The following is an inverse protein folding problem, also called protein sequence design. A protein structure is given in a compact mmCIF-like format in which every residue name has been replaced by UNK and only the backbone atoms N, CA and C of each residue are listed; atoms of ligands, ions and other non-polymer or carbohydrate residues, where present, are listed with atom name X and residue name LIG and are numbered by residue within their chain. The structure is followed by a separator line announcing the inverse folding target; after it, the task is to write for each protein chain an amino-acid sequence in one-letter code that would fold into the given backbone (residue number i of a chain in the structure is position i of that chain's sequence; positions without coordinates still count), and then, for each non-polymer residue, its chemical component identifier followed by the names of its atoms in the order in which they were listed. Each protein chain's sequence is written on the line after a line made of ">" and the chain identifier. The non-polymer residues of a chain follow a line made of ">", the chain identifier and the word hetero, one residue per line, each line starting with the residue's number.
data_IF_516627748793
#
_entry.id   IF_516627748793
#
_cell.length_a   1.000
_cell.length_b   1.000
_cell.length_c   1.000
_cell.angle_alpha   90.00
_cell.angle_beta   90.00
_cell.angle_gamma   90.00
#
_symmetry.space_group_name_H-M   'P 1'
#
loop_
_entity.id
_entity.type
_entity.pdbx_description
1 polymer ?
#
# COMPACT_ATOMS: atom_id res chain seq x y z
N UNK A 1 8.84 -15.48 -27.09
CA UNK A 1 9.18 -14.62 -26.51
C UNK A 1 8.62 -13.80 -25.43
N UNK A 2 8.96 -15.14 -24.22
CA UNK A 2 8.87 -14.91 -23.13
C UNK A 2 9.94 -14.69 -21.92
N UNK A 3 9.78 -13.63 -21.66
CA UNK A 3 10.32 -13.62 -20.53
C UNK A 3 11.75 -12.33 -20.14
N UNK A 4 11.27 -10.97 -20.30
CA UNK A 4 12.26 -10.24 -20.35
C UNK A 4 11.37 -9.20 -19.71
N UNK A 5 10.45 -9.57 -18.37
CA UNK A 5 10.13 -8.66 -17.28
C UNK A 5 11.11 -8.51 -16.27
N UNK A 6 12.33 -9.06 -16.15
CA UNK A 6 13.20 -8.72 -15.20
C UNK A 6 14.50 -7.89 -15.38
N UNK A 7 13.82 -6.51 -15.73
CA UNK A 7 14.75 -5.80 -15.69
C UNK A 7 14.32 -4.19 -15.10
N UNK A 8 13.08 -4.40 -14.24
CA UNK A 8 12.41 -3.25 -14.22
C UNK A 8 11.91 -2.84 -12.71
N UNK A 9 13.24 -2.69 -11.71
CA UNK A 9 13.13 -3.05 -10.61
C UNK A 9 13.86 -2.97 -9.48
N UNK A 10 14.39 -1.53 -9.29
CA UNK A 10 15.18 -1.29 -8.56
C UNK A 10 14.96 0.28 -8.31
N UNK A 11 13.58 0.67 -8.62
CA UNK A 11 13.45 2.17 -7.77
C UNK A 11 13.52 2.19 -6.22
N UNK A 12 14.91 2.43 -6.00
CA UNK A 12 14.92 2.50 -4.46
C UNK A 12 15.14 4.41 -4.66
N UNK A 13 14.23 5.36 -3.89
CA UNK A 13 14.44 6.47 -3.56
C UNK A 13 16.17 6.34 -2.54
N UNK A 14 17.10 6.69 -3.68
CA UNK A 14 18.57 6.40 -2.97
C UNK A 14 18.77 6.23 -1.43
N UNK A 15 19.29 5.46 -0.97
CA UNK A 15 19.51 5.70 0.87
C UNK A 15 20.05 7.19 1.11
N UNK A 16 20.82 7.88 -0.21
CA UNK A 16 21.64 9.22 -0.09
C UNK A 16 20.10 9.89 0.33
N UNK A 17 19.00 9.63 -0.63
CA UNK A 17 17.89 10.64 -0.89
C UNK A 17 17.01 10.63 0.63
N UNK A 18 17.06 9.49 1.31
CA UNK A 18 16.31 8.88 2.67
C UNK A 18 17.23 9.67 3.55
N UNK A 19 18.42 9.33 3.49
CA UNK A 19 19.10 9.93 4.73
C UNK A 19 19.13 11.08 4.27
N UNK A 20 18.74 12.01 3.15
CA UNK A 20 18.95 13.79 2.67
C UNK A 20 18.02 13.66 3.02
N UNK A 21 16.54 13.18 3.44
CA UNK A 21 15.57 13.75 3.74
C UNK A 21 15.29 13.35 5.33
N UNK A 22 15.88 12.77 6.01
CA UNK A 22 16.10 12.50 7.12
C UNK A 22 17.50 13.12 7.82
N UNK A 23 18.41 13.61 7.43
CA UNK A 23 19.74 14.79 7.44
C UNK A 23 19.16 16.16 7.17
N UNK A 24 18.12 16.64 6.31
CA UNK A 24 17.19 17.27 5.72
C UNK A 24 16.19 18.21 6.67
N UNK A 25 16.37 18.29 8.24
CA UNK A 25 15.36 19.08 8.84
C UNK A 25 14.80 20.24 8.50
N UNK A 26 13.46 19.74 8.27
CA UNK A 26 12.46 20.23 8.19
C UNK A 26 12.15 21.36 9.25
N UNK A 27 12.99 21.92 9.49
CA UNK A 27 12.86 22.49 10.84
C UNK A 27 11.97 24.26 10.52
N UNK A 28 10.97 24.52 11.27
CA UNK A 28 10.85 26.01 11.10
C UNK A 28 12.04 27.04 11.47
N UNK A 29 11.84 28.33 10.07
CA UNK A 29 12.60 28.70 9.92
C UNK A 29 13.42 29.74 11.75
N UNK A 30 12.53 29.37 12.83
CA UNK A 30 13.26 30.15 13.60
C UNK A 30 12.89 29.69 15.15
N UNK A 31 12.98 27.99 15.23
CA UNK A 31 13.14 27.24 16.51
C UNK A 31 13.64 26.10 16.08
N UNK A 32 14.64 25.87 16.98
CA UNK A 32 15.17 24.14 17.24
C UNK A 32 14.27 23.66 18.13
N UNK A 33 13.23 22.24 17.41
CA UNK A 33 12.46 21.11 17.78
C UNK A 33 12.80 20.05 18.79
N UNK A 34 12.57 19.98 19.58
CA UNK A 34 12.94 18.63 19.88
C UNK A 34 12.58 17.01 18.62
N UNK A 35 13.36 16.30 18.83
CA UNK A 35 13.15 15.27 17.98
C UNK A 35 11.99 14.61 17.42
N UNK A 36 11.29 14.21 18.55
CA UNK A 36 9.57 13.56 18.57
C UNK A 36 8.82 14.69 17.95
N UNK A 37 9.26 16.27 18.22
CA UNK A 37 8.34 17.51 17.22
C UNK A 37 8.62 17.13 16.09
N UNK A 38 9.81 17.42 15.58
CA UNK A 38 10.15 16.95 14.56
C UNK A 38 9.44 15.55 13.52
N UNK A 39 9.63 14.48 13.86
CA UNK A 39 8.93 13.54 13.42
C UNK A 39 7.47 14.07 13.57
N UNK A 40 6.92 14.24 14.05
CA UNK A 40 5.40 14.63 13.66
C UNK A 40 5.68 16.06 13.11
N UNK A 41 6.47 16.80 13.00
CA UNK A 41 6.14 17.75 11.58
C UNK A 41 6.34 16.90 10.42
N UNK A 42 7.35 16.49 10.08
CA UNK A 42 7.49 16.09 8.97
C UNK A 42 6.92 14.75 8.43
N UNK A 43 5.55 14.35 9.37
CA UNK A 43 4.57 13.50 8.77
C UNK A 43 3.57 14.12 8.79
N UNK A 44 2.99 15.27 9.66
CA UNK A 44 2.18 16.33 9.00
C UNK A 44 2.75 17.40 7.56
N UNK A 45 3.40 17.05 7.17
CA UNK A 45 3.78 17.70 6.04
C UNK A 45 3.67 16.74 4.62
N UNK A 46 4.26 15.68 5.08
CA UNK A 46 3.77 14.53 4.05
C UNK A 46 2.27 14.42 4.05
N UNK A 47 1.50 14.48 4.83
CA UNK A 47 0.12 14.35 4.75
C UNK A 47 -0.30 15.62 3.26
N UNK A 48 0.14 16.75 4.35
CA UNK A 48 -0.20 18.10 3.08
C UNK A 48 0.22 18.02 1.79
N UNK A 49 0.71 17.46 1.21
CA UNK A 49 1.56 17.52 0.12
C UNK A 49 1.20 15.63 -0.70
N UNK A 50 0.63 15.12 0.28
CA UNK A 50 -0.10 14.10 -0.51
C UNK A 50 -1.19 14.45 -0.87
N UNK A 51 -2.10 15.26 -0.19
CA UNK A 51 -3.36 16.00 -0.95
C UNK A 51 -3.54 16.85 -1.76
N UNK A 52 -2.37 17.34 -2.41
CA UNK A 52 -2.26 17.70 -3.53
C UNK A 52 -1.76 16.82 -4.62
N UNK A 53 -1.14 16.02 -4.61
CA UNK A 53 -0.28 14.18 -5.17
C UNK A 53 -1.61 13.63 -5.74
N UNK A 54 -2.74 13.79 -4.84
CA UNK A 54 -4.45 12.79 -4.94
C UNK A 54 -5.15 13.56 -6.19
N UNK A 55 -4.81 14.82 -6.26
CA UNK A 55 -5.84 15.49 -6.76
C UNK A 55 -5.10 15.63 -8.39
N UNK A 56 -4.38 15.81 -7.97
CA UNK A 56 -2.88 15.69 -9.90
C UNK A 56 -3.43 13.87 -10.08
N UNK A 57 -3.23 12.64 -9.68
CA UNK A 57 -3.83 11.41 -9.62
C UNK A 57 -5.10 11.32 -10.40
N UNK A 58 -5.85 12.48 -9.56
CA UNK A 58 -7.17 11.74 -9.70
C UNK A 58 -7.64 12.72 -10.88
N UNK A 59 -6.75 13.22 -11.67
CA UNK A 59 -6.77 14.09 -12.58
C UNK A 59 -6.62 13.35 -13.84
N UNK A 60 -5.13 12.60 -13.76
CA UNK A 60 -4.74 11.84 -14.57
C UNK A 60 -5.63 10.50 -14.51
N UNK A 61 -6.49 10.12 -13.89
CA UNK A 61 -7.65 9.31 -13.74
C UNK A 61 -8.74 9.57 -14.80
N UNK A 62 -8.61 11.11 -15.47
CA UNK A 62 -9.30 11.71 -16.62
C UNK A 62 -8.80 11.09 -18.05
N UNK A 63 -7.43 10.79 -17.98
CA UNK A 63 -6.55 11.05 -19.50
C UNK A 63 -7.24 9.23 -19.96
N UNK A 64 -6.87 9.35 -20.88
CA UNK A 64 -7.02 7.92 -21.85
C UNK A 64 -5.87 7.15 -21.87
N UNK A 65 -4.61 7.85 -21.45
CA UNK A 65 -3.41 7.04 -21.77
C UNK A 65 -2.79 6.17 -20.19
N UNK A 66 -3.74 6.12 -19.28
CA UNK A 66 -3.41 5.74 -18.03
C UNK A 66 -3.10 4.64 -17.65
N UNK A 67 -1.42 4.35 -17.28
CA UNK A 67 -1.54 3.17 -16.84
C UNK A 67 -0.47 3.20 -15.02
N UNK A 68 -1.22 3.27 -14.06
CA UNK A 68 -0.94 2.90 -12.86
C UNK A 68 0.41 3.41 -12.68
N UNK A 69 1.37 1.82 -13.03
CA UNK A 69 2.44 1.97 -13.19
C UNK A 69 3.77 3.11 -13.50
N UNK A 70 3.29 3.47 -14.43
CA UNK A 70 4.03 5.22 -14.74
C UNK A 70 3.57 6.51 -14.79
N UNK A 71 2.82 6.63 -13.62
CA UNK A 71 1.96 7.43 -13.30
C UNK A 71 3.21 8.29 -12.05
N UNK A 72 3.58 8.90 -12.32
CA UNK A 72 4.41 10.14 -11.51
C UNK A 72 3.80 9.92 -10.50
N UNK A 73 2.74 10.55 -9.96
CA UNK A 73 1.71 11.21 -8.73
C UNK A 73 1.31 10.28 -8.40
N UNK A 74 1.29 8.82 -8.51
CA UNK A 74 0.93 7.58 -8.01
C UNK A 74 2.16 7.14 -7.38
N UNK A 75 3.31 7.21 -7.59
CA UNK A 75 4.64 7.39 -7.32
C UNK A 75 4.61 7.77 -5.61
N UNK A 76 4.74 9.25 -5.96
CA UNK A 76 4.84 10.33 -5.10
C UNK A 76 3.93 9.80 -3.83
N UNK A 77 2.44 9.38 -3.88
CA UNK A 77 1.82 8.93 -3.15
C UNK A 77 2.40 7.95 -2.52
N UNK A 78 2.51 7.12 -3.24
CA UNK A 78 3.36 5.07 -2.64
C UNK A 78 4.59 5.67 -1.48
N UNK A 79 5.77 6.57 -2.32
CA UNK A 79 6.43 6.83 -1.45
C UNK A 79 6.49 7.90 0.15
N UNK A 80 5.29 8.92 -0.51
CA UNK A 80 5.06 9.86 0.76
C UNK A 80 4.34 8.39 1.92
N UNK A 81 3.60 7.55 1.34
CA UNK A 81 2.95 6.49 2.35
C UNK A 81 4.37 5.80 2.97
N UNK A 82 5.14 5.23 2.79
CA UNK A 82 6.22 4.77 3.20
C UNK A 82 7.42 5.11 4.53
N UNK A 83 7.12 6.78 3.95
CA UNK A 83 8.10 7.53 5.00
C UNK A 83 6.99 7.85 5.72
N UNK A 84 5.89 8.11 6.05
CA UNK A 84 4.42 8.90 6.83
C UNK A 84 4.90 6.69 8.12
N UNK A 85 4.71 6.22 7.65
CA UNK A 85 4.74 4.59 8.03
C UNK A 85 6.31 4.80 9.11
N UNK A 86 6.91 4.82 8.11
CA UNK A 86 8.20 4.68 8.63
C UNK A 86 8.49 5.60 10.31
N UNK A 87 7.96 6.65 10.00
CA UNK A 87 7.72 7.54 11.09
C UNK A 87 7.00 7.10 11.92
N UNK A 88 5.73 6.98 11.86
CA UNK A 88 4.55 6.34 12.69
C UNK A 88 5.42 5.50 13.73
N UNK A 89 6.46 4.23 12.74
CA UNK A 89 7.03 2.74 13.40
C UNK A 89 8.32 4.07 14.72
N UNK A 90 9.01 4.99 13.98
CA UNK A 90 9.75 5.46 15.30
C UNK A 90 8.99 5.91 16.15
N UNK A 91 8.19 6.62 16.36
CA UNK A 91 7.24 6.90 16.91
C UNK A 91 6.44 6.23 18.35
N UNK A 92 6.36 5.11 17.49
CA UNK A 92 5.34 3.94 18.15
C UNK A 92 6.82 3.46 19.07
N UNK A 93 8.26 3.19 18.65
CA UNK A 93 9.22 3.06 19.35
C UNK A 93 9.89 3.26 20.37
N UNK A 94 9.25 4.98 20.45
CA UNK A 94 10.54 5.67 21.47
C UNK A 94 10.06 5.81 22.66
N UNK A 95 9.10 4.85 23.08
CA UNK A 95 8.57 4.80 24.40
C UNK A 95 8.20 6.93 24.80
N UNK A 96 8.21 7.81 24.37
CA UNK A 96 7.40 8.85 24.31
C UNK A 96 6.45 8.50 24.04
N UNK A 97 5.49 8.63 25.01
CA UNK A 97 4.07 8.79 25.18
C UNK A 97 3.49 10.11 24.97
N UNK A 98 4.33 11.26 24.69
CA UNK A 98 3.24 12.24 24.50
C UNK A 98 3.35 12.45 22.77
N UNK A 99 4.37 12.23 22.45
CA UNK A 99 4.64 12.31 21.19
C UNK A 99 3.69 11.36 20.41
N UNK A 100 3.27 9.86 20.89
CA UNK A 100 2.25 8.64 20.58
C UNK A 100 1.08 9.15 20.86
N UNK A 101 0.59 9.72 21.74
CA UNK A 101 -0.54 10.64 21.99
C UNK A 101 -0.99 11.74 20.74
N UNK A 102 0.20 12.65 20.57
CA UNK A 102 -0.11 13.78 19.48
C UNK A 102 -0.05 12.97 17.99
N UNK A 103 0.47 12.12 17.83
CA UNK A 103 0.43 10.97 16.40
C UNK A 103 -1.17 10.51 16.31
N UNK A 104 -1.73 9.93 17.41
CA UNK A 104 -3.31 9.36 17.72
C UNK A 104 -4.47 10.90 17.08
N UNK A 105 -3.76 12.35 17.44
CA UNK A 105 -5.01 12.89 17.06
C UNK A 105 -4.33 13.59 15.59
N UNK A 106 -2.98 13.72 15.24
CA UNK A 106 -2.42 14.13 13.68
C UNK A 106 -3.33 13.02 13.10
N UNK A 107 -2.95 12.00 13.43
CA UNK A 107 -4.15 10.53 12.62
C UNK A 107 -5.72 10.81 12.01
N UNK A 108 -6.22 11.80 13.10
CA UNK A 108 -7.64 12.14 12.97
C UNK A 108 -8.12 13.29 12.35
N UNK A 109 -7.25 14.67 12.12
CA UNK A 109 -7.74 15.57 12.40
C UNK A 109 -6.32 16.44 12.57
N UNK A 110 -4.83 16.18 10.93
CA UNK A 110 -4.07 16.60 10.66
C UNK A 110 -4.14 18.08 10.39
N UNK A 111 -5.45 18.81 9.76
CA UNK A 111 -5.58 19.93 9.39
C UNK A 111 -5.83 20.81 10.36
N UNK A 112 -6.17 20.72 10.84
CA UNK A 112 -6.59 20.66 12.79
C UNK A 112 -5.43 20.99 13.14
N UNK A 113 -4.93 20.01 13.58
CA UNK A 113 -3.14 20.34 14.08
C UNK A 113 -2.37 21.29 13.89
N UNK A 114 -2.24 21.45 12.31
CA UNK A 114 -1.39 22.58 11.66
C UNK A 114 -2.34 23.75 12.54
N UNK A 115 -3.51 24.15 12.24
CA UNK A 115 -4.35 25.24 12.09
C UNK A 115 -3.93 25.96 13.61
N UNK A 116 -4.10 24.60 15.05
CA UNK A 116 -4.24 24.86 15.72
C UNK A 116 -3.14 25.26 16.83
N UNK A 117 -1.81 24.37 16.20
CA UNK A 117 -0.35 24.40 16.84
C UNK A 117 0.47 25.62 16.51
N UNK A 118 0.12 26.52 16.70
CA UNK A 118 0.61 27.62 15.95
C UNK A 118 2.05 27.27 14.91
N UNK A 119 1.54 26.75 14.19
CA UNK A 119 2.26 26.02 13.22
C UNK A 119 2.64 26.87 11.61
N UNK A 120 4.04 27.03 11.88
CA UNK A 120 4.14 27.80 10.42
C UNK A 120 5.38 26.91 9.75
N UNK A 121 4.95 26.57 8.43
CA UNK A 121 5.56 25.82 8.12
C UNK A 121 6.14 26.67 6.73
N UNK A 122 7.60 26.69 6.24
CA UNK A 122 7.81 28.06 5.48
C UNK A 122 7.40 27.31 3.88
N UNK A 123 6.98 27.12 3.18
CA UNK A 123 6.21 27.33 1.48
C UNK A 123 7.64 26.61 1.15
N UNK A 124 8.22 27.36 1.21
CA UNK A 124 9.67 27.47 0.09
C UNK A 124 10.51 25.96 0.14
N UNK A 125 10.57 25.38 1.41
CA UNK A 125 11.23 24.12 1.42
C UNK A 125 10.80 23.33 0.84
N UNK A 126 9.95 23.04 1.23
CA UNK A 126 8.67 22.04 0.55
C UNK A 126 8.63 22.00 -0.83
N UNK A 127 8.17 23.06 -1.33
CA UNK A 127 7.84 22.79 -2.58
C UNK A 127 9.86 22.60 -3.28
N UNK A 128 10.92 23.14 -2.65
CA UNK A 128 11.83 22.85 -3.49
C UNK A 128 12.25 21.30 -3.18
N UNK A 129 12.00 20.54 -2.09
CA UNK A 129 11.79 18.73 -1.88
C UNK A 129 11.04 18.42 -3.22
N UNK A 130 10.28 18.95 -2.96
CA UNK A 130 9.05 18.14 -3.90
C UNK A 130 9.15 18.18 -5.65
N UNK A 131 9.53 19.46 -5.33
CA UNK A 131 10.64 19.67 -7.17
C UNK A 131 11.77 18.65 -7.12
N UNK A 132 12.69 18.37 -6.69
CA UNK A 132 13.72 17.98 -6.48
C UNK A 132 13.09 15.75 -6.77
N UNK A 133 12.41 15.64 -6.14
CA UNK A 133 11.62 14.25 -6.73
C UNK A 133 11.07 14.05 -7.69
N UNK A 134 10.73 15.20 -8.42
CA UNK A 134 10.16 14.74 -9.38
C UNK A 134 10.47 15.00 -10.62
N UNK A 135 11.75 15.70 -10.79
CA UNK A 135 12.69 15.42 -11.63
C UNK A 135 13.40 14.73 -11.24
N UNK A 136 13.70 14.17 -10.48
CA UNK A 136 14.48 12.68 -10.61
C UNK A 136 13.81 11.25 -11.18
N UNK A 137 12.47 11.42 -10.63
CA UNK A 137 11.22 10.37 -11.75
C UNK A 137 11.10 10.55 -12.65
N UNK A 138 11.27 11.97 -13.41
CA UNK A 138 10.93 12.18 -14.69
C UNK A 138 12.59 11.80 -15.58
N UNK A 139 13.48 12.32 -15.17
CA UNK A 139 14.60 11.69 -15.30
C UNK A 139 14.69 9.71 -15.80
N UNK A 140 14.38 9.27 -14.78
CA UNK A 140 14.03 7.97 -14.71
C UNK A 140 13.52 6.95 -15.88
N UNK A 141 12.01 7.96 -15.92
CA UNK A 141 11.05 7.58 -17.24
C UNK A 141 11.37 7.30 -18.63
N UNK A 142 12.14 8.48 -18.71
CA UNK A 142 13.20 8.48 -20.11
C UNK A 142 14.29 7.86 -20.46
N UNK A 143 14.97 6.93 -19.48
CA UNK A 143 15.89 5.88 -19.52
C UNK A 143 15.06 4.65 -19.76
N UNK A 144 13.57 4.79 -19.07
CA UNK A 144 12.96 3.11 -19.36
C UNK A 144 12.65 2.82 -21.00
N UNK A 145 12.70 4.34 -21.61
CA UNK A 145 11.83 3.84 -22.73
C UNK A 145 12.91 3.57 -23.84
N UNK A 146 13.60 3.74 -23.61
CA UNK A 146 15.25 3.23 -24.74
C UNK A 146 15.31 1.64 -24.55
N UNK A 147 15.20 1.31 -23.33
CA UNK A 147 15.74 -0.28 -23.18
C UNK A 147 13.99 -1.30 -23.21
N UNK A 148 13.55 -0.84 -23.55
CA UNK A 148 12.19 -1.46 -23.79
C UNK A 148 12.15 -2.22 -25.30
N UNK A 149 13.30 -2.11 -25.93
CA UNK A 149 13.15 -2.71 -27.03
C UNK A 149 13.98 -3.78 -27.60
N UNK A 150 14.89 -4.46 -26.09
CA UNK A 150 15.56 -5.40 -25.98
C UNK A 150 14.62 -6.71 -25.29
N UNK A 151 13.99 -7.10 -25.14
CA UNK A 151 13.47 -7.82 -23.68
C UNK A 151 12.34 -8.77 -24.47
N UNK A 152 12.79 -9.78 -24.61
CA UNK A 152 12.17 -11.21 -24.43
C UNK A 152 12.99 -12.73 -23.70
N UNK A 153 12.91 -13.23 -22.79
CA UNK A 153 13.58 -14.67 -22.67
C UNK A 153 13.68 -14.84 -20.73
N UNK A 154 12.70 -15.83 -20.10
CA UNK A 154 12.60 -16.30 -19.05
C UNK A 154 12.39 -15.11 -17.63
N UNK A 155 11.31 -15.40 -16.93
CA UNK A 155 11.12 -14.82 -15.66
C UNK A 155 10.06 -15.34 -14.63
N UNK A 156 10.12 -15.06 -13.18
CA UNK A 156 9.78 -14.69 -11.76
C UNK A 156 8.05 -15.05 -12.47
N UNK A 157 7.50 -15.26 -11.45
CA UNK A 157 5.98 -15.21 -11.98
C UNK A 157 4.97 -14.64 -10.48
N UNK A 158 4.92 -12.93 -11.21
CA UNK A 158 4.47 -12.22 -10.41
C UNK A 158 2.77 -11.95 -10.55
N UNK A 159 1.91 -12.12 -9.84
CA UNK A 159 0.62 -11.68 -10.04
C UNK A 159 0.25 -10.13 -9.70
N UNK A 160 -0.13 -9.35 -10.85
CA UNK A 160 -0.41 -8.02 -10.58
C UNK A 160 -2.01 -7.89 -11.25
N UNK A 161 -2.52 -8.73 -11.25
CA UNK A 161 -4.12 -8.25 -11.89
C UNK A 161 -3.98 -8.71 -13.75
N UNK A 162 -2.78 -8.21 -13.97
CA UNK A 162 -3.28 -8.28 -15.84
C UNK A 162 -3.08 -9.90 -16.48
N UNK A 163 -3.80 -10.32 -17.04
CA UNK A 163 -3.99 -11.41 -17.65
C UNK A 163 -5.07 -12.53 -17.10
N UNK A 164 -5.87 -11.55 -15.61
CA UNK A 164 -7.04 -12.25 -15.52
C UNK A 164 -8.15 -12.12 -16.59
N UNK A 165 -9.38 -13.18 -16.13
CA UNK A 165 -10.33 -13.06 -17.20
C UNK A 165 -10.90 -11.75 -17.42
N UNK A 166 -11.92 -11.35 -18.34
CA UNK A 166 -12.64 -10.09 -18.06
C UNK A 166 -13.92 -10.45 -17.45
N UNK A 167 -14.08 -9.35 -16.64
CA UNK A 167 -14.56 -9.21 -15.62
C UNK A 167 -14.29 -9.83 -13.89
N UNK A 168 -13.57 -10.04 -13.71
CA UNK A 168 -12.97 -10.86 -12.82
C UNK A 168 -12.36 -9.80 -12.29
N UNK A 169 -12.28 -9.87 -10.99
CA UNK A 169 -11.96 -8.95 -10.02
C UNK A 169 -11.69 -9.60 -8.88
N UNK A 170 -9.88 -9.33 -8.52
CA UNK A 170 -9.54 -10.10 -6.80
C UNK A 170 -10.05 -8.84 -5.76
N UNK A 171 -10.90 -8.76 -5.08
CA UNK A 171 -10.94 -8.01 -3.80
C UNK A 171 -9.35 -8.32 -2.75
N UNK A 172 -8.76 -6.87 -2.51
CA UNK A 172 -8.25 -7.72 -1.57
C UNK A 172 -8.13 -6.23 -0.81
N UNK A 173 -7.89 -6.93 0.76
CA UNK A 173 -7.37 -6.14 1.85
C UNK A 173 -5.93 -6.25 2.66
N UNK A 174 -5.29 -5.29 2.76
CA UNK A 174 -4.10 -5.57 3.70
C UNK A 174 -3.70 -4.68 4.95
N UNK A 175 -2.89 -5.20 5.42
CA UNK A 175 -2.62 -3.95 7.12
C UNK A 175 -3.40 -4.98 8.00
N UNK A 176 -4.59 -5.67 8.02
CA UNK A 176 -5.40 -6.49 8.89
C UNK A 176 -4.48 -7.47 9.80
N UNK A 177 -5.29 -8.08 10.58
CA UNK A 177 -6.83 -7.79 11.01
C UNK A 177 -6.75 -6.71 11.94
N UNK A 178 -8.22 -6.10 11.86
CA UNK A 178 -7.97 -5.11 12.81
C UNK A 178 -9.41 -5.85 14.06
N UNK A 179 -9.95 -5.05 14.88
CA UNK A 179 -10.71 -6.21 15.70
C UNK A 179 -12.23 -5.71 15.55
N UNK A 180 -12.50 -4.72 15.28
CA UNK A 180 -14.24 -4.05 14.59
C UNK A 180 -14.15 -3.82 13.26
N UNK A 181 -13.32 -3.37 12.41
CA UNK A 181 -12.91 -3.30 10.88
C UNK A 181 -12.84 -4.29 9.78
N UNK A 182 -12.01 -5.41 10.21
CA UNK A 182 -12.02 -6.54 9.39
C UNK A 182 -13.20 -7.25 9.54
N UNK A 183 -14.00 -7.48 10.42
CA UNK A 183 -15.27 -8.16 10.76
C UNK A 183 -16.65 -7.27 10.32
N UNK A 184 -16.32 -5.87 9.73
CA UNK A 184 -17.15 -4.80 9.14
C UNK A 184 -17.20 -5.77 7.47
N UNK A 185 -15.72 -5.20 6.92
CA UNK A 185 -15.96 -5.71 5.97
C UNK A 185 -16.30 -7.37 5.39
N UNK A 186 -16.00 -8.40 6.57
CA UNK A 186 -16.39 -9.35 6.55
C UNK A 186 -17.75 -9.87 6.36
N UNK A 187 -18.24 -9.08 7.68
CA UNK A 187 -20.14 -8.82 7.06
C UNK A 187 -20.48 -8.31 6.20
N UNK A 188 -20.48 -7.27 5.84
CA UNK A 188 -19.86 -6.49 4.23
C UNK A 188 -20.43 -7.67 2.83
N UNK A 189 -19.01 -8.21 2.80
CA UNK A 189 -18.42 -9.78 1.78
C UNK A 189 -19.56 -10.64 2.25
N UNK A 190 -20.11 -10.87 3.63
CA UNK A 190 -21.56 -11.60 3.40
C UNK A 190 -22.83 -11.48 3.07
N UNK A 191 -22.73 -10.37 3.33
CA UNK A 191 -24.00 -9.24 2.80
C UNK A 191 -24.39 -9.33 1.15
N UNK A 192 -23.64 -9.05 0.72
CA UNK A 192 -23.06 -9.10 -1.02
C UNK A 192 -23.03 -10.30 -1.65
N UNK A 193 -22.61 -11.85 -0.94
CA UNK A 193 -22.43 -12.87 -1.17
C UNK A 193 -20.66 -12.65 -2.24
N UNK A 194 -19.95 -12.29 -1.70
CA UNK A 194 -18.40 -12.35 -2.19
C UNK A 194 -17.71 -12.85 -1.27
N UNK A 195 -16.22 -13.17 -1.70
CA UNK A 195 -15.43 -13.79 -1.48
C UNK A 195 -14.13 -12.84 -1.65
N UNK A 196 -13.09 -12.59 -0.61
CA UNK A 196 -11.66 -11.73 -1.26
C UNK A 196 -10.53 -12.28 -0.38
N UNK A 197 -9.11 -11.24 -0.65
CA UNK A 197 -8.14 -12.14 0.22
C UNK A 197 -7.83 -11.07 1.28
N UNK A 198 -7.13 -11.66 2.17
CA UNK A 198 -6.79 -10.59 3.14
C UNK A 198 -5.26 -10.51 3.52
N UNK A 199 -4.35 -10.10 2.97
CA UNK A 199 -2.90 -9.77 3.41
C UNK A 199 -2.84 -9.47 4.81
N UNK A 200 -2.49 -10.14 5.61
CA UNK A 200 -2.18 -9.89 7.06
C UNK A 200 -1.25 -9.94 7.26
N UNK A 201 -0.63 -9.01 8.45
CA UNK A 201 0.41 -8.98 9.39
C UNK A 201 0.47 -10.15 10.17
N UNK A 202 1.34 -10.91 10.30
CA UNK A 202 1.26 -11.87 11.66
C UNK A 202 1.31 -11.00 12.88
N UNK A 203 2.17 -10.22 13.11
CA UNK A 203 2.09 -9.45 14.22
C UNK A 203 0.64 -9.00 15.49
N UNK A 204 -0.13 -8.54 13.95
CA UNK A 204 -2.27 -8.42 14.06
C UNK A 204 -2.48 -9.34 14.17
N UNK A 205 -2.27 -10.83 13.28
CA UNK A 205 -3.31 -12.39 13.53
C UNK A 205 -2.67 -13.07 14.77
N UNK A 206 -1.55 -12.87 14.85
CA UNK A 206 -1.24 -13.30 16.01
C UNK A 206 -1.88 -12.65 17.77
N UNK A 207 -2.03 -11.48 17.34
CA UNK A 207 -2.58 -11.04 18.03
C UNK A 207 -4.13 -10.79 18.54
N UNK A 208 -4.82 -10.78 17.38
CA UNK A 208 -6.45 -10.93 17.12
C UNK A 208 -6.54 -12.51 15.87
N UNK A 209 -5.75 -13.73 17.07
CA UNK A 209 -6.52 -15.04 16.33
C UNK A 209 -8.06 -15.13 15.94
N UNK A 210 -9.24 -14.71 16.74
CA UNK A 210 -10.28 -15.13 16.62
C UNK A 210 -11.20 -14.09 15.23
N UNK A 211 -9.94 -12.98 14.57
CA UNK A 211 -10.80 -12.46 13.66
C UNK A 211 -10.48 -13.02 12.66
N UNK A 212 -8.82 -13.11 12.11
CA UNK A 212 -8.25 -14.28 11.41
C UNK A 212 -9.25 -15.86 11.07
N UNK A 213 -9.82 -16.30 12.37
CA UNK A 213 -9.90 -17.66 12.03
C UNK A 213 -11.67 -17.11 11.54
N UNK A 214 -12.06 -16.15 12.18
CA UNK A 214 -13.62 -15.74 11.84
C UNK A 214 -13.95 -15.38 10.19
N UNK A 215 -12.43 -14.83 9.52
CA UNK A 215 -12.31 -14.99 8.02
C UNK A 215 -12.42 -16.04 7.45
N UNK A 216 -11.41 -17.14 7.97
CA UNK A 216 -11.53 -18.17 7.13
C UNK A 216 -12.66 -19.25 7.50
N UNK A 217 -13.11 -19.15 8.43
CA UNK A 217 -14.53 -19.68 8.65
C UNK A 217 -15.49 -19.76 7.59
N UNK A 218 -15.70 -18.31 7.25
CA UNK A 218 -16.38 -17.38 6.17
C UNK A 218 -16.25 -17.53 4.95
N UNK A 219 -14.68 -18.57 4.56
CA UNK A 219 -14.84 -18.73 3.54
C UNK A 219 -13.47 -17.23 2.74
N UNK A 220 -12.91 -16.48 3.54
CA UNK A 220 -11.90 -15.62 2.73
C UNK A 220 -10.76 -16.57 2.92
N UNK A 221 -10.02 -15.87 1.94
CA UNK A 221 -8.86 -16.02 1.74
C UNK A 221 -7.39 -15.38 2.66
N UNK A 222 -6.74 -16.29 2.83
CA UNK A 222 -5.65 -15.52 4.01
C UNK A 222 -4.25 -15.41 3.28
N UNK A 223 -3.21 -14.17 3.31
CA UNK A 223 -1.89 -14.04 2.82
C UNK A 223 -1.44 -13.53 3.33
N UNK A 224 -0.23 -13.69 3.15
CA UNK A 224 0.92 -12.73 4.22
C UNK A 224 1.77 -11.52 3.72
N UNK A 225 1.34 -10.57 4.59
CA UNK A 225 1.68 -8.88 4.48
C UNK A 225 3.20 -8.65 5.27
N UNK A 226 4.19 -9.69 5.50
CA UNK A 226 5.25 -9.33 6.31
C UNK A 226 4.50 -9.81 7.78
N UNK A 227 5.89 -9.54 8.80
CA UNK A 227 5.72 -9.82 10.26
C UNK A 227 5.07 -8.03 10.57
N UNK A 228 5.68 -7.20 10.17
CA UNK A 228 5.57 -6.01 10.86
C UNK A 228 5.23 -4.62 9.79
N UNK A 229 5.18 -5.30 8.80
CA UNK A 229 5.02 -3.83 7.72
C UNK A 229 6.29 -2.83 7.32
N UNK A 230 7.54 -3.43 7.10
CA UNK A 230 8.88 -2.90 6.74
C UNK A 230 9.01 -2.64 5.36
N UNK A 231 9.82 -1.66 5.43
CA UNK A 231 10.39 -1.44 3.84
C UNK A 231 10.85 -2.53 3.47
N UNK A 232 10.51 -3.54 2.79
CA UNK A 232 11.20 -4.78 3.04
C UNK A 232 12.63 -4.41 1.71
N UNK A 233 12.67 -3.68 0.70
CA UNK A 233 13.77 -3.24 0.04
C UNK A 233 14.45 -2.87 0.99
N UNK A 234 15.04 -2.51 2.14
CA UNK A 234 15.93 -2.21 2.89
C UNK A 234 16.46 -2.97 3.55
N UNK A 235 16.05 -4.13 3.97
CA UNK A 235 16.49 -5.45 5.12
C UNK A 235 17.55 -6.40 4.37
N UNK A 236 18.08 -6.43 5.47
CA UNK A 236 18.95 -7.83 5.25
C UNK A 236 18.61 -9.19 5.13
N UNK A 237 19.11 -10.04 5.47
CA UNK A 237 18.89 -11.25 4.78
C UNK A 237 17.99 -11.48 6.26
N UNK A 238 18.48 -12.03 7.85
CA UNK A 238 18.20 -12.20 8.52
C UNK A 238 16.19 -11.48 8.97
N UNK A 239 16.91 -10.05 8.45
CA UNK A 239 15.47 -9.51 8.60
C UNK A 239 14.30 -9.99 7.87
N UNK A 240 14.88 -10.42 6.71
CA UNK A 240 13.73 -10.90 5.40
C UNK A 240 13.36 -12.52 5.69
N UNK A 241 14.11 -12.85 6.25
CA UNK A 241 13.61 -14.15 6.89
C UNK A 241 12.31 -14.13 7.80
N UNK A 242 12.54 -13.48 9.00
CA UNK A 242 11.64 -13.01 9.97
C UNK A 242 10.26 -12.12 9.31
N UNK A 243 10.54 -11.63 7.86
CA UNK A 243 9.49 -10.71 7.38
C UNK A 243 8.57 -12.00 6.90
N UNK A 244 9.26 -13.02 6.06
CA UNK A 244 8.60 -13.91 4.96
C UNK A 244 8.27 -15.12 5.82
N UNK A 245 9.27 -15.87 6.75
CA UNK A 245 8.97 -17.11 7.06
C UNK A 245 8.39 -17.40 8.25
N UNK A 246 9.20 -16.68 8.92
CA UNK A 246 8.13 -16.53 10.89
C UNK A 246 6.95 -16.12 10.59
N UNK A 247 6.66 -14.52 10.27
CA UNK A 247 5.10 -14.02 9.51
C UNK A 247 4.22 -15.36 8.72
N UNK A 248 4.87 -16.11 7.87
CA UNK A 248 3.98 -17.25 7.38
C UNK A 248 3.59 -18.16 8.96
N UNK A 249 4.84 -18.81 9.31
CA UNK A 249 4.66 -20.25 10.01
C UNK A 249 3.68 -19.09 11.09
N UNK A 250 3.43 -18.31 11.25
CA UNK A 250 2.71 -17.47 12.56
C UNK A 250 1.19 -17.59 12.05
N UNK A 251 1.01 -16.49 10.73
CA UNK A 251 -0.46 -16.67 9.89
C UNK A 251 -0.98 -18.49 9.69
N UNK A 252 -0.30 -19.20 9.12
CA UNK A 252 -0.65 -20.34 9.20
C UNK A 252 -0.81 -21.20 10.28
N UNK A 253 0.01 -20.88 11.54
CA UNK A 253 -0.49 -21.25 13.04
C UNK A 253 -1.75 -20.87 13.55
N UNK A 254 -1.93 -19.36 13.06
CA UNK A 254 -3.16 -18.91 13.18
C UNK A 254 -4.61 -19.46 12.61
N UNK A 255 -4.38 -19.58 11.11
CA UNK A 255 -5.29 -19.60 10.04
C UNK A 255 -5.36 -21.14 10.08
N UNK A 256 -4.61 -22.41 10.33
CA UNK A 256 -4.73 -23.35 10.48
C UNK A 256 -4.93 -23.54 8.80
N UNK A 257 -4.47 -23.09 8.23
CA UNK A 257 -4.19 -22.73 6.30
C UNK A 257 -2.92 -22.91 6.10
N UNK A 258 -2.34 -23.23 4.92
CA UNK A 258 -0.94 -23.46 4.31
C UNK A 258 -1.09 -22.09 3.48
N UNK A 259 -0.53 -21.11 3.53
CA UNK A 259 -0.61 -19.79 2.54
C UNK A 259 0.03 -19.79 1.27
N UNK A 260 -0.35 -19.46 0.05
CA UNK A 260 -0.30 -19.40 -0.83
C UNK A 260 0.26 -18.09 -1.64
N UNK A 261 0.16 -17.34 -1.18
CA UNK A 261 0.33 -15.59 -1.75
C UNK A 261 0.96 -14.58 -0.16
N UNK A 262 2.05 -13.89 -0.84
CA UNK A 262 2.60 -13.12 0.09
C UNK A 262 2.41 -11.53 -1.03
N UNK A 263 2.41 -10.48 -0.29
CA UNK A 263 2.33 -9.17 -1.08
C UNK A 263 3.34 -8.50 -0.22
N UNK A 264 4.46 -7.87 -0.34
CA UNK A 264 5.41 -7.02 -0.21
C UNK A 264 4.81 -5.44 0.40
N UNK A 265 4.88 -5.10 1.69
CA UNK A 265 4.60 -4.09 2.05
C UNK A 265 5.07 -2.47 1.26
N UNK A 266 4.17 -1.99 0.48
CA UNK A 266 4.14 -0.80 0.17
C UNK A 266 5.00 -1.23 -1.54
N UNK A 267 4.33 -2.29 -1.88
CA UNK A 267 5.09 -3.38 -3.15
C UNK A 267 6.47 -3.22 -3.41
N UNK A 268 7.48 -2.70 -2.11
CA UNK A 268 8.96 -2.36 -2.55
C UNK A 268 9.46 -3.92 -2.23
N UNK A 269 10.84 -4.14 -3.29
CA UNK A 269 11.72 -4.97 -3.37
C UNK A 269 11.31 -6.10 -3.97
N UNK A 270 10.19 -6.59 -4.71
CA UNK A 270 9.75 -7.13 -6.29
C UNK A 270 11.17 -7.91 -6.98
N UNK A 271 11.96 -7.53 -6.59
CA UNK A 271 13.35 -8.08 -7.62
C UNK A 271 14.35 -7.91 -6.67
N UNK A 272 14.60 -7.46 -5.72
CA UNK A 272 15.50 -8.27 -4.90
C UNK A 272 15.54 -9.48 -5.24
N UNK A 273 16.66 -10.53 -6.38
CA UNK A 273 16.78 -11.83 -6.18
C UNK A 273 16.66 -12.23 -5.14
N UNK A 274 17.39 -11.74 -3.37
CA UNK A 274 16.93 -12.20 -2.21
C UNK A 274 15.72 -12.59 -1.98
N UNK A 275 15.05 -11.79 -2.02
CA UNK A 275 13.13 -11.56 -1.76
C UNK A 275 12.89 -12.56 -2.72
N UNK A 276 13.04 -12.37 -3.82
CA UNK A 276 12.34 -13.84 -4.92
C UNK A 276 12.92 -15.35 -4.16
N UNK A 277 13.96 -15.46 -3.90
CA UNK A 277 14.58 -16.57 -3.53
C UNK A 277 13.94 -17.15 -2.56
N UNK A 278 13.51 -16.15 -1.41
CA UNK A 278 12.79 -16.25 -0.44
C UNK A 278 11.83 -16.76 -0.69
N UNK A 279 11.06 -15.82 -1.27
CA UNK A 279 9.20 -16.38 -1.40
C UNK A 279 9.32 -17.38 -2.38
N UNK A 280 10.16 -17.70 -3.67
CA UNK A 280 10.36 -19.11 -4.05
C UNK A 280 10.34 -20.30 -3.18
N UNK A 281 11.34 -19.87 -2.12
CA UNK A 281 11.95 -21.20 -0.97
C UNK A 281 10.85 -21.69 -0.28
N UNK A 282 9.71 -20.37 -0.45
CA UNK A 282 8.45 -21.11 0.60
C UNK A 282 7.44 -20.94 0.13
N UNK A 283 7.79 -21.71 -1.72
CA UNK A 283 6.24 -21.34 -2.33
C UNK A 283 5.72 -20.42 -2.17
N UNK A 284 5.48 -18.92 -2.07
CA UNK A 284 4.66 -18.32 -2.11
C UNK A 284 4.61 -17.61 -3.22
N UNK A 285 3.46 -16.85 -3.94
CA UNK A 285 3.95 -16.10 -4.80
C UNK A 285 3.31 -14.51 -4.48
N UNK A 286 4.17 -13.58 -5.61
CA UNK A 286 3.84 -12.36 -5.04
C UNK A 286 2.57 -11.58 -5.97
N UNK A 287 1.58 -11.03 -5.11
CA UNK A 287 0.79 -10.12 -5.33
C UNK A 287 0.43 -9.07 -5.25
N UNK A 288 1.03 -8.12 -6.57
CA UNK A 288 0.77 -7.22 -6.19
C UNK A 288 -0.62 -6.42 -6.73
N UNK A 289 -0.93 -5.10 -7.65
CA UNK A 289 -2.42 -4.85 -7.83
C UNK A 289 -2.11 -3.59 -9.19
N UNK A 290 -3.09 -3.91 -9.83
CA UNK A 290 -3.39 -2.78 -10.72
C UNK A 290 -4.68 -1.82 -10.64
N UNK A 291 -5.45 -2.11 -9.80
CA UNK A 291 -6.95 -0.93 -9.19
C UNK A 291 -5.97 -0.72 -7.96
N UNK A 292 -5.54 0.55 -7.59
CA UNK A 292 -5.01 1.24 -6.11
C UNK A 292 -6.54 2.29 -5.74
N UNK A 293 -7.08 1.61 -4.18
CA UNK A 293 -8.02 2.80 -3.53
C UNK A 293 -7.53 3.91 -3.82
N UNK A 294 -6.14 4.06 -2.66
CA UNK A 294 -5.67 5.04 -2.32
C UNK A 294 -6.32 5.67 -0.48
N UNK A 295 -7.48 4.40 -0.35
CA UNK A 295 -8.08 4.61 0.54
C UNK A 295 -7.29 4.96 1.75
N UNK A 296 -5.92 4.62 2.28
CA UNK A 296 -4.99 4.99 3.37
C UNK A 296 -4.76 6.46 3.15
N UNK A 297 -5.24 7.36 1.99
CA UNK A 297 -4.95 8.67 2.36
C UNK A 297 -6.05 9.26 1.59
N UNK A 298 -7.05 8.93 1.23
CA UNK A 298 -8.18 9.60 0.88
C UNK A 298 -9.10 9.17 1.99
N UNK A 299 -9.73 10.39 2.61
CA UNK A 299 -10.77 10.20 3.75
C UNK A 299 -12.32 10.06 3.46
N UNK A 300 -12.36 10.79 2.12
CA UNK A 300 -13.75 10.59 1.70
C UNK A 300 -14.13 9.02 0.92
N UNK A 301 -15.01 8.56 1.66
CA UNK A 301 -15.31 7.00 1.12
C UNK A 301 -16.38 6.93 -0.44
N UNK A 302 -16.62 7.82 -1.14
CA UNK A 302 -17.52 8.24 -1.69
C UNK A 302 -16.73 8.27 -3.44
N UNK A 303 -15.50 9.24 -2.85
CA UNK A 303 -14.07 10.01 -3.78
C UNK A 303 -13.30 8.64 -3.79
N UNK A 304 -13.00 7.79 -2.56
CA UNK A 304 -12.23 6.54 -2.87
C UNK A 304 -13.22 5.25 -3.91
N UNK A 305 -14.34 4.95 -3.66
CA UNK A 305 -15.21 4.53 -4.61
C UNK A 305 -14.89 4.64 -5.95
N UNK A 306 -15.64 5.91 -6.57
CA UNK A 306 -15.28 7.24 -7.87
C UNK A 306 -13.56 6.31 -8.16
N UNK A 307 -13.00 6.54 -7.44
CA UNK A 307 -11.70 6.37 -8.42
C UNK A 307 -11.41 4.84 -8.64
N UNK A 308 -11.98 3.97 -7.77
CA UNK A 308 -11.66 2.40 -8.00
C UNK A 308 -12.28 2.24 -8.97
N UNK A 309 -13.65 2.57 -9.35
CA UNK A 309 -14.66 2.58 -10.41
C UNK A 309 -13.95 3.20 -11.48
N UNK A 310 -13.50 4.13 -11.47
CA UNK A 310 -12.37 5.05 -12.78
C UNK A 310 -11.05 3.83 -13.32
N UNK A 311 -10.81 3.24 -12.29
CA UNK A 311 -9.64 2.47 -12.92
C UNK A 311 -10.01 0.87 -13.03
N UNK A 312 -11.49 0.52 -12.58
CA UNK A 312 -11.82 -0.86 -13.15
C UNK A 312 -12.29 -0.81 -14.63
N UNK A 313 -13.12 0.64 -15.33
CA UNK A 313 -13.47 0.69 -16.15
C UNK A 313 -11.93 0.77 -17.21
N UNK A 314 -10.80 1.40 -16.57
CA UNK A 314 -9.92 0.87 -17.72
C UNK A 314 -9.45 -0.30 -17.83
N UNK A 315 -9.44 -1.32 -16.85
CA UNK A 315 -9.19 -2.70 -17.01
C UNK A 315 -9.92 -3.70 -16.91
N UNK A 316 -9.83 -4.75 -17.78
CA UNK A 316 -10.71 -6.00 -18.08
C UNK A 316 -10.88 -6.50 -17.14
N UNK A 317 -10.14 -6.60 -15.97
CA UNK A 317 -10.03 -7.40 -14.92
C UNK A 317 -8.45 -7.20 -14.29
N UNK A 318 -8.45 -7.42 -12.77
CA UNK A 318 -7.76 -6.91 -12.10
C UNK A 318 -7.49 -7.45 -10.62
N UNK A 319 -6.75 -7.31 -9.62
CA UNK A 319 -6.49 -6.98 -8.35
C UNK A 319 -6.61 -5.60 -8.05
N UNK A 320 -7.61 -5.39 -6.68
CA UNK A 320 -8.28 -4.43 -6.08
C UNK A 320 -7.72 -4.15 -5.19
N UNK A 321 -7.23 -3.04 -4.44
CA UNK A 321 -6.43 -3.13 -3.16
C UNK A 321 -7.16 -2.04 -2.08
N UNK A 322 -7.70 -2.33 -1.19
CA UNK A 322 -7.72 -2.01 -0.08
C UNK A 322 -7.04 -2.14 0.98
N UNK A 323 -7.37 -1.63 2.32
CA UNK A 323 -7.02 -1.59 3.90
C UNK A 323 -8.08 -1.70 4.90
N UNK A 324 -8.32 -3.00 5.39
CA UNK A 324 -8.88 -3.36 6.40
C UNK A 324 -8.96 -2.56 7.41
N UNK A 325 -7.60 -1.78 7.85
CA UNK A 325 -7.87 -1.33 9.24
C UNK A 325 -8.26 0.17 8.96
N UNK A 326 -8.87 0.70 7.95
CA UNK A 326 -9.62 2.06 7.81
C UNK A 326 -10.98 2.44 7.59
N UNK A 327 -11.66 3.22 8.29
CA UNK A 327 -12.82 3.25 8.21
C UNK A 327 -14.07 3.47 7.34
N UNK A 328 -12.85 4.88 6.31
CA UNK A 328 -13.09 5.25 5.07
C UNK A 328 -13.10 3.53 3.96
N UNK A 329 -12.70 2.76 4.02
CA UNK A 329 -12.54 1.91 3.52
C UNK A 329 -13.50 0.59 3.44
N UNK A 330 -13.78 0.27 4.53
CA UNK A 330 -14.80 -0.37 5.05
C UNK A 330 -16.08 0.35 4.29
N UNK A 331 -16.59 1.33 4.19
CA UNK A 331 -17.66 2.33 3.50
C UNK A 331 -17.28 2.40 1.72
N UNK A 332 -16.22 2.21 1.37
CA UNK A 332 -15.73 2.56 0.40
C UNK A 332 -15.84 1.15 -0.51
N UNK A 333 -15.46 0.12 0.10
CA UNK A 333 -15.45 -1.48 -0.36
C UNK A 333 -17.02 -1.88 -0.48
N UNK A 334 -17.77 -1.10 0.82
CA UNK A 334 -19.06 -1.85 0.83
C UNK A 334 -19.98 -1.30 -0.34
N UNK A 335 -19.88 0.01 -1.08
CA UNK A 335 -20.37 0.84 -2.12
C UNK A 335 -20.11 0.06 -3.09
N UNK A 336 -18.68 -0.31 -3.69
CA UNK A 336 -18.24 -1.64 -4.34
C UNK A 336 -19.19 -2.51 -4.64
N UNK A 337 -18.83 -3.32 -3.61
CA UNK A 337 -19.58 -4.72 -3.72
C UNK A 337 -21.51 -4.38 -3.97
N UNK A 338 -21.88 -3.34 -3.04
CA UNK A 338 -22.84 -2.99 -3.72
C UNK A 338 -23.20 -2.40 -5.53
N UNK A 339 -22.42 -1.77 -5.87
CA UNK A 339 -22.28 -1.65 -7.24
C UNK A 339 -22.29 -2.54 -8.04
N UNK A 340 -21.61 -3.56 -7.85
CA UNK A 340 -21.36 -4.96 -8.61
C UNK A 340 -22.64 -6.12 -8.31
N UNK A 341 -23.13 -6.04 -7.12
CA UNK A 341 -23.96 -6.56 -6.86
C UNK A 341 -25.70 -6.24 -7.44
N UNK A 342 -25.88 -4.75 -7.43
CA UNK A 342 -26.42 -4.57 -8.18
C UNK A 342 -26.70 -4.28 -9.75
N UNK A 343 -25.36 -4.75 -10.69
CA UNK A 343 -25.37 -4.75 -11.58
C UNK A 343 -24.39 -3.15 -12.43
N UNK A 344 -24.66 -2.31 -11.66
CA UNK A 344 -24.04 -0.84 -11.96
C UNK A 344 -22.59 -0.90 -12.43
N UNK A 345 -21.68 -2.60 -11.97
CA UNK A 345 -20.11 -2.48 -12.44
C UNK A 345 -20.45 -3.67 -12.97
N UNK A 346 -19.95 -4.16 -14.05
CA UNK A 346 -20.24 -5.64 -14.60
C UNK A 346 -19.11 -6.06 -14.10
N UNK A 347 -18.75 -7.70 -14.04
CA UNK A 347 -18.05 -8.54 -13.33
C UNK A 347 -18.82 -9.21 -12.01
N UNK A 348 -17.24 -9.64 -11.50
CA UNK A 348 -17.27 -10.49 -10.15
C UNK A 348 -16.43 -10.23 -9.09
N UNK A 349 -16.47 -10.05 -8.03
CA UNK A 349 -15.60 -9.64 -7.05
C UNK A 349 -15.63 -11.23 -6.40
N UNK A 350 -14.09 -11.55 -6.21
CA UNK A 350 -13.87 -12.56 -5.42
C UNK A 350 -12.25 -12.68 -4.89
N UNK A 351 -12.02 -13.88 -4.35
CA UNK A 351 -10.41 -13.47 -3.96
C UNK A 351 -9.40 -13.83 -4.94
N UNK A 352 -8.02 -13.55 -4.60
CA UNK A 352 -6.52 -13.57 -5.97
C UNK A 352 -7.01 -15.38 -6.03
N UNK A 353 -6.96 -16.36 -5.33
CA UNK A 353 -7.04 -17.97 -5.52
C UNK A 353 -8.02 -17.60 -6.75
N UNK A 354 -9.26 -17.75 -6.56
CA UNK A 354 -10.34 -17.44 -7.01
C UNK A 354 -10.44 -17.50 -9.05
N UNK A 355 -9.48 -15.97 -8.73
CA UNK A 355 -9.34 -14.81 -9.74
C UNK A 355 -8.65 -15.93 -10.99
N UNK A 356 -7.69 -16.58 -10.41
CA UNK A 356 -6.48 -17.20 -10.88
C UNK A 356 -6.64 -18.76 -11.36
N UNK A 357 -8.25 -19.26 -11.32
CA UNK A 357 -9.33 -20.27 -12.03
C UNK A 357 -9.65 -19.83 -13.36
#
# INVERSE_FOLDING_TARGET
>A
MRGLFVLMTGLFLSPLLIQSFSSASLSPENETLRPMEELLYQRAVLEAASDTDLAHFDQELEDKSFDLFTSSSYHRLLAQRSMIESIEHQIMDSQDLRAQMELSMIKKDWKSYIKNSNFQASNKQLTSFSDQVTEEISQIQRDLSNHLLHLSGGSFKNIDGNGFSSGRWALTFDDGPHNSRTLAVLNNLKTYGFTATFFQLAKLAKRLPSVTQQLVNSGMEIANHSYSHPNMAKLGLSSLETQIYTSSDVIEGVSKRPLRFFRLPYGSGQTRSLIQNLLSNRNLIHVAWNVDSLDWKDRNSQSIFNRVKRQMARQKGGVILFHDIHAQSVKASQLLMQAVRSGEISGDLMSVGEALR
#
